data_IF_605355884111
#
_entry.id   IF_605355884111
#
_cell.length_a   1.000
_cell.length_b   1.000
_cell.length_c   1.000
_cell.angle_alpha   90.00
_cell.angle_beta   90.00
_cell.angle_gamma   90.00
#
_symmetry.space_group_name_H-M   'P 1'
#
loop_
_entity.id
_entity.type
_entity.pdbx_description
1 polymer ?
#
# COMPACT_ATOMS: atom_id res chain seq x y z
N UNK A 1 58.01 -17.24 -27.23
CA UNK A 1 57.88 -17.41 -28.87
C UNK A 1 56.45 -16.77 -29.18
N UNK A 2 55.60 -16.37 -30.42
CA UNK A 2 54.81 -15.50 -30.80
C UNK A 2 53.27 -16.02 -30.49
N UNK A 3 53.95 -17.26 -30.58
CA UNK A 3 52.75 -18.19 -30.14
C UNK A 3 52.42 -18.36 -28.66
N UNK A 4 53.17 -18.02 -27.74
CA UNK A 4 53.18 -18.39 -26.11
C UNK A 4 51.80 -16.90 -25.95
N UNK A 5 52.47 -15.72 -26.30
CA UNK A 5 52.26 -14.57 -26.23
C UNK A 5 50.45 -14.65 -26.69
N UNK A 6 49.86 -15.02 -27.64
CA UNK A 6 48.75 -15.65 -28.28
C UNK A 6 48.10 -16.60 -27.17
N UNK A 7 48.76 -17.51 -27.01
CA UNK A 7 47.74 -18.47 -25.89
C UNK A 7 47.64 -17.98 -24.38
N UNK A 8 48.23 -16.94 -23.82
CA UNK A 8 48.30 -16.31 -22.44
C UNK A 8 47.27 -15.23 -22.95
N UNK A 9 47.06 -14.65 -23.97
CA UNK A 9 45.88 -13.73 -24.15
C UNK A 9 44.56 -14.17 -24.21
N UNK A 10 44.44 -15.36 -24.73
CA UNK A 10 43.37 -16.51 -24.68
C UNK A 10 42.70 -16.77 -23.66
N UNK A 11 43.69 -17.51 -22.75
CA UNK A 11 43.43 -17.84 -21.81
C UNK A 11 43.16 -16.42 -20.49
N UNK A 12 43.95 -15.56 -20.66
CA UNK A 12 43.71 -14.57 -19.45
C UNK A 12 42.10 -13.85 -20.19
N UNK A 13 41.72 -13.60 -21.59
CA UNK A 13 40.32 -13.32 -22.17
C UNK A 13 39.30 -13.88 -21.63
N UNK A 14 39.50 -15.27 -21.49
CA UNK A 14 38.40 -16.39 -21.30
C UNK A 14 38.55 -16.14 -19.66
N UNK A 15 39.36 -15.84 -18.76
CA UNK A 15 39.52 -16.40 -17.07
C UNK A 15 38.83 -14.55 -17.12
N UNK A 16 39.14 -13.69 -18.02
CA UNK A 16 38.27 -12.19 -17.47
C UNK A 16 36.48 -12.33 -17.63
N UNK A 17 36.25 -12.94 -19.09
CA UNK A 17 34.99 -13.46 -19.62
C UNK A 17 33.98 -14.06 -18.66
N UNK A 18 34.79 -14.78 -18.12
CA UNK A 18 34.53 -15.79 -17.01
C UNK A 18 33.84 -15.13 -15.59
N UNK A 19 34.53 -14.20 -15.49
CA UNK A 19 34.51 -13.29 -14.17
C UNK A 19 33.79 -12.34 -14.06
N UNK A 20 33.51 -11.98 -15.09
CA UNK A 20 32.95 -10.49 -15.76
C UNK A 20 31.25 -11.66 -16.03
N UNK A 21 31.16 -12.40 -16.54
CA UNK A 21 29.14 -13.50 -16.38
C UNK A 21 29.26 -14.02 -14.92
N UNK A 22 29.96 -14.07 -14.41
CA UNK A 22 29.65 -14.50 -12.75
C UNK A 22 29.00 -12.86 -12.22
N UNK A 23 29.86 -12.27 -12.19
CA UNK A 23 29.87 -10.94 -12.07
C UNK A 23 27.91 -10.27 -11.73
N UNK A 24 27.36 -10.45 -13.74
CA UNK A 24 26.82 -9.66 -14.20
C UNK A 24 25.53 -10.91 -13.77
N UNK A 25 25.87 -11.81 -13.43
CA UNK A 25 24.73 -12.66 -13.20
C UNK A 25 24.60 -12.46 -11.40
N UNK A 26 25.39 -12.58 -10.74
CA UNK A 26 25.36 -12.11 -9.08
C UNK A 26 24.84 -10.79 -9.20
N UNK A 27 24.84 -9.84 -9.80
CA UNK A 27 24.32 -8.25 -9.72
C UNK A 27 22.84 -8.40 -10.23
N UNK A 28 22.16 -8.94 -11.24
CA UNK A 28 20.79 -9.08 -11.44
C UNK A 28 20.16 -9.52 -10.16
N UNK A 29 20.85 -11.14 -9.68
CA UNK A 29 20.13 -11.74 -8.27
C UNK A 29 19.85 -10.94 -7.34
N UNK A 30 20.99 -10.36 -7.21
CA UNK A 30 20.92 -9.20 -6.09
C UNK A 30 19.92 -8.58 -6.11
N UNK A 31 19.80 -7.74 -7.39
CA UNK A 31 19.08 -6.71 -7.48
C UNK A 31 17.36 -7.18 -7.16
N UNK A 32 17.33 -8.16 -7.90
CA UNK A 32 15.92 -8.73 -7.94
C UNK A 32 15.53 -9.00 -6.15
N UNK A 33 16.46 -9.61 -5.53
CA UNK A 33 16.07 -9.60 -4.11
C UNK A 33 16.15 -8.71 -3.44
N UNK A 34 16.81 -7.41 -3.68
CA UNK A 34 16.31 -6.29 -3.26
C UNK A 34 14.88 -5.51 -3.01
N UNK A 35 14.76 -5.70 -4.93
CA UNK A 35 13.22 -5.33 -4.70
C UNK A 35 11.83 -6.64 -4.21
N UNK A 36 12.64 -7.62 -4.29
CA UNK A 36 11.39 -8.04 -3.58
C UNK A 36 11.37 -8.13 -2.19
N UNK A 37 12.24 -8.07 -1.77
CA UNK A 37 12.44 -7.28 -0.69
C UNK A 37 11.91 -6.18 0.28
N UNK A 38 12.40 -5.25 -0.77
CA UNK A 38 11.33 -3.63 -0.99
C UNK A 38 9.76 -3.50 -0.60
N UNK A 39 9.43 -4.53 -2.02
CA UNK A 39 8.19 -4.55 -1.68
C UNK A 39 7.43 -5.34 -0.92
N UNK A 40 8.30 -6.70 0.20
CA UNK A 40 7.42 -7.36 1.11
C UNK A 40 7.77 -6.47 2.30
N UNK A 41 8.46 -5.32 2.43
CA UNK A 41 8.70 -4.48 3.65
C UNK A 41 7.46 -3.67 3.45
N UNK A 42 7.80 -2.92 2.61
CA UNK A 42 6.42 -1.71 2.29
C UNK A 42 4.79 -2.19 2.18
N UNK A 43 4.56 -3.56 1.99
CA UNK A 43 3.34 -4.37 2.42
C UNK A 43 3.05 -4.64 3.83
N UNK A 44 4.13 -4.79 4.52
CA UNK A 44 4.01 -5.52 6.31
C UNK A 44 4.20 -3.82 6.87
N UNK A 45 4.63 -3.10 6.56
CA UNK A 45 4.33 -1.66 6.79
C UNK A 45 2.78 -1.38 6.57
N UNK A 46 2.52 -0.77 5.41
CA UNK A 46 0.77 -1.14 4.94
C UNK A 46 -0.05 -1.57 5.91
N UNK A 47 0.29 -3.14 5.67
CA UNK A 47 -0.81 -3.88 6.36
C UNK A 47 -0.76 -3.41 7.80
N UNK A 48 0.46 -3.16 8.85
CA UNK A 48 0.51 -2.92 9.96
C UNK A 48 -0.06 -1.72 10.17
N UNK A 49 0.04 -0.25 9.26
CA UNK A 49 -0.27 0.62 9.90
C UNK A 49 -1.99 0.81 9.21
N UNK A 50 -2.33 -0.17 8.64
CA UNK A 50 -3.87 0.16 8.34
C UNK A 50 -4.52 -0.42 9.73
N UNK A 51 -4.09 -1.80 9.96
CA UNK A 51 -4.47 -2.87 10.77
C UNK A 51 -4.80 -2.33 11.76
N UNK A 52 -3.74 -1.46 12.59
CA UNK A 52 -3.16 -0.59 13.82
C UNK A 52 -4.38 0.68 14.05
N UNK A 53 -4.86 0.90 12.61
CA UNK A 53 -5.65 2.24 12.72
C UNK A 53 -6.87 1.63 12.67
N UNK A 54 -7.99 0.55 11.97
CA UNK A 54 -8.54 0.26 11.89
C UNK A 54 -8.98 -0.64 13.11
N UNK A 55 -8.23 -1.17 13.56
CA UNK A 55 -8.18 -1.48 15.37
C UNK A 55 -8.91 -0.81 16.32
N UNK A 56 -8.27 0.66 16.39
CA UNK A 56 -8.64 1.64 17.13
C UNK A 56 -10.58 1.93 16.57
N UNK A 57 -10.67 1.75 15.35
CA UNK A 57 -11.54 2.75 14.75
C UNK A 57 -13.67 1.62 14.84
N UNK A 58 -14.20 1.82 14.81
CA UNK A 58 -15.53 1.28 15.19
C UNK A 58 -15.96 0.49 13.44
N UNK A 59 -16.46 -0.83 13.37
CA UNK A 59 -16.80 -1.68 12.07
C UNK A 59 -17.99 -0.63 11.01
N UNK A 60 -19.06 -0.32 12.09
CA UNK A 60 -20.33 0.51 11.37
C UNK A 60 -20.08 1.34 11.02
N UNK A 61 -18.86 2.50 11.15
CA UNK A 61 -18.34 3.69 10.29
C UNK A 61 -17.69 3.42 8.82
N UNK A 62 -17.05 2.10 8.77
CA UNK A 62 -16.72 1.36 7.34
C UNK A 62 -17.52 2.16 5.74
N UNK A 63 -17.11 3.30 5.50
CA UNK A 63 -17.62 3.65 4.17
C UNK A 63 -16.56 2.96 3.21
N UNK A 64 -17.00 1.96 2.28
CA UNK A 64 -16.16 1.58 0.80
C UNK A 64 -16.89 2.58 -0.76
N UNK A 65 -15.70 3.16 -1.21
CA UNK A 65 -16.33 3.37 -2.60
C UNK A 65 -15.96 2.66 -3.65
N UNK A 66 -16.39 2.14 -4.40
CA UNK A 66 -15.30 1.39 -5.64
C UNK A 66 -14.71 2.18 -6.55
N UNK A 67 -13.70 1.99 -6.79
CA UNK A 67 -12.86 2.90 -8.49
C UNK A 67 -12.19 1.44 -8.85
N UNK A 68 -12.32 1.96 -10.10
CA UNK A 68 -11.76 0.58 -11.45
C UNK A 68 -10.69 1.79 -12.37
N UNK A 69 -9.31 0.82 -12.44
CA UNK A 69 -8.61 1.63 -13.66
C UNK A 69 -8.04 0.90 -14.27
N UNK A 70 -7.32 0.92 -15.30
CA UNK A 70 -6.72 0.16 -16.34
C UNK A 70 -4.96 0.20 -16.14
N UNK A 71 -4.66 -0.58 -15.88
CA UNK A 71 -3.20 -0.52 -15.46
C UNK A 71 -2.42 -1.64 -15.90
N UNK A 72 -1.23 -1.96 -16.86
CA UNK A 72 -0.58 -2.16 -17.74
C UNK A 72 -1.92 -3.31 -18.65
N UNK A 73 -2.65 -2.94 -19.10
CA UNK A 73 -3.69 -3.31 -20.10
C UNK A 73 -4.85 -4.39 -19.47
N UNK A 74 -4.36 -4.54 -18.26
CA UNK A 74 -5.91 -5.16 -17.33
C UNK A 74 -6.31 -4.14 -15.70
N UNK A 75 -7.48 -4.72 -15.91
CA UNK A 75 -8.55 -3.90 -14.97
C UNK A 75 -7.99 -4.29 -13.82
N UNK A 76 -7.84 -3.10 -12.51
CA UNK A 76 -7.60 -3.16 -11.85
C UNK A 76 -8.22 -2.23 -10.59
N UNK A 77 -8.79 -3.12 -9.41
CA UNK A 77 -9.56 -2.73 -8.26
C UNK A 77 -8.88 -1.44 -7.51
N UNK A 78 -9.37 0.27 -7.37
CA UNK A 78 -8.28 1.19 -6.59
C UNK A 78 -9.36 1.37 -5.52
N UNK A 79 -10.36 0.75 -4.66
CA UNK A 79 -11.23 1.16 -3.75
C UNK A 79 -10.52 1.64 -3.36
N UNK A 80 -11.81 3.48 -2.76
CA UNK A 80 -11.39 3.77 -1.44
C UNK A 80 -12.51 3.47 0.04
N UNK A 81 -11.42 3.80 1.00
CA UNK A 81 -11.76 3.30 2.51
C UNK A 81 -11.85 4.12 3.24
N UNK A 82 -12.63 4.71 3.90
CA UNK A 82 -12.77 5.66 5.58
C UNK A 82 -13.69 4.96 6.54
N UNK A 83 -12.92 5.19 7.89
CA UNK A 83 -13.44 4.96 8.82
C UNK A 83 -13.16 5.73 9.65
N UNK A 84 -13.91 5.70 11.07
CA UNK A 84 -13.70 7.15 12.24
C UNK A 84 -12.72 6.83 12.95
N UNK A 85 -11.97 7.98 13.37
CA UNK A 85 -10.71 7.90 14.30
C UNK A 85 -11.27 9.04 15.64
N UNK A 86 -10.27 9.26 16.45
CA UNK A 86 -10.16 10.70 17.27
C UNK A 86 -9.00 10.87 16.53
N UNK A 87 -9.09 12.03 17.31
CA UNK A 87 -7.85 13.05 17.01
C UNK A 87 -6.61 13.36 18.39
N UNK A 88 -7.05 12.84 19.38
CA UNK A 88 -6.43 12.12 20.37
C UNK A 88 -6.91 11.26 21.24
N UNK A 89 -6.23 10.00 21.22
CA UNK A 89 -6.92 8.60 22.21
C UNK A 89 -6.52 8.95 23.50
N UNK A 90 -5.69 9.96 23.76
CA UNK A 90 -5.36 9.99 25.10
C UNK A 90 -6.11 11.45 25.76
N UNK A 91 -6.53 12.31 25.05
CA UNK A 91 -7.89 13.42 25.75
C UNK A 91 -8.93 13.14 25.76
N UNK A 92 -8.75 12.83 27.74
CA UNK A 92 -10.62 12.43 28.28
C UNK A 92 -11.86 13.27 27.12
N UNK A 93 -11.50 14.37 27.03
CA UNK A 93 -12.35 15.14 25.82
C UNK A 93 -13.29 14.72 24.92
N UNK A 94 -12.02 13.84 24.71
CA UNK A 94 -12.62 12.98 22.99
C UNK A 94 -13.43 11.91 23.71
N UNK A 95 -13.77 11.51 24.89
CA UNK A 95 -14.55 10.79 25.02
C UNK A 95 -16.18 10.89 25.95
N UNK A 96 -17.13 10.41 25.72
CA UNK A 96 -17.99 10.67 26.35
C UNK A 96 -17.89 10.50 27.88
N UNK A 97 -18.66 10.60 29.02
CA UNK A 97 -18.71 10.33 30.54
C UNK A 97 -18.70 8.54 30.56
N UNK A 98 -19.64 8.15 29.78
CA UNK A 98 -19.68 6.41 29.53
C UNK A 98 -18.73 5.81 29.28
N UNK A 99 -17.66 6.26 28.61
CA UNK A 99 -16.17 6.04 28.50
C UNK A 99 -16.11 5.82 26.72
N UNK A 100 -17.39 5.93 26.07
CA UNK A 100 -17.80 5.62 24.51
C UNK A 100 -16.69 7.02 23.55
N UNK A 101 -16.15 6.52 22.95
CA UNK A 101 -15.22 7.55 21.89
C UNK A 101 -16.45 8.45 21.44
N UNK A 102 -16.22 9.81 20.95
CA UNK A 102 -16.55 10.90 20.30
C UNK A 102 -15.86 10.92 18.90
N UNK A 103 -16.13 10.65 18.05
CA UNK A 103 -15.85 10.27 16.47
C UNK A 103 -15.37 11.76 16.05
N UNK A 104 -13.78 12.20 15.79
CA UNK A 104 -14.31 13.36 15.70
C UNK A 104 -13.27 13.52 13.97
N UNK A 105 -12.77 12.37 13.37
CA UNK A 105 -12.20 12.45 12.49
C UNK A 105 -12.00 10.91 11.67
N UNK A 106 -12.02 11.16 10.39
CA UNK A 106 -11.88 10.37 9.62
C UNK A 106 -10.85 9.58 9.07
N UNK A 107 -10.22 8.74 8.99
CA UNK A 107 -9.09 7.96 7.80
C UNK A 107 -9.51 7.76 7.04
N UNK A 108 -9.05 8.00 5.57
CA UNK A 108 -9.04 7.87 4.68
C UNK A 108 -7.91 7.32 3.78
N UNK A 109 -8.21 6.24 2.95
CA UNK A 109 -7.30 5.24 2.72
C UNK A 109 -7.37 5.29 1.14
N UNK A 110 -6.88 5.73 -0.17
CA UNK A 110 -7.36 5.17 -1.36
C UNK A 110 -5.91 5.45 -1.86
N UNK A 111 -5.89 4.61 -3.45
CA UNK A 111 -5.03 4.73 -4.41
C UNK A 111 -5.11 5.68 -5.52
N UNK A 112 -4.05 6.59 -5.82
CA UNK A 112 -4.16 7.01 -6.99
C UNK A 112 -4.53 6.67 -8.07
N UNK A 113 -5.73 6.62 -9.07
CA UNK A 113 -5.38 5.79 -10.63
C UNK A 113 -4.47 6.16 -11.49
N UNK A 114 -2.58 6.65 -11.18
CA UNK A 114 -1.96 6.68 -11.77
C UNK A 114 -1.36 5.07 -12.27
N UNK A 115 -0.64 5.04 -13.25
CA UNK A 115 -0.06 3.40 -13.70
C UNK A 115 1.00 3.02 -12.87
N UNK A 116 1.38 3.43 -12.05
CA UNK A 116 2.13 2.95 -10.76
C UNK A 116 0.97 4.15 -9.45
N UNK A 117 0.01 3.74 -9.25
CA UNK A 117 -0.91 4.40 -7.99
C UNK A 117 -0.19 4.43 -6.39
N UNK A 118 -0.19 5.38 -6.35
CA UNK A 118 0.19 5.70 -4.55
C UNK A 118 -1.12 5.82 -3.72
N UNK A 119 -0.79 4.52 -2.56
CA UNK A 119 -1.42 4.77 -1.17
C UNK A 119 -1.47 6.15 -0.80
N UNK A 120 -2.73 6.81 -0.79
CA UNK A 120 -2.42 7.85 0.16
C UNK A 120 -3.13 7.58 1.47
N UNK A 121 -3.06 8.00 2.85
CA UNK A 121 -3.84 8.03 3.90
C UNK A 121 -4.08 9.39 4.54
N UNK A 122 -5.02 9.79 4.63
CA UNK A 122 -5.75 10.70 5.10
C UNK A 122 -6.36 10.75 6.24
N UNK A 123 -6.35 11.89 7.05
CA UNK A 123 -6.80 12.64 8.03
C UNK A 123 -7.20 13.58 7.76
N UNK A 124 -8.83 13.37 7.59
CA UNK A 124 -10.09 14.25 7.74
C UNK A 124 -11.01 14.78 9.01
N UNK A 125 -10.76 16.06 8.92
CA UNK A 125 -11.89 16.76 9.50
C UNK A 125 -13.40 16.19 9.62
N UNK A 126 -13.34 15.29 10.49
CA UNK A 126 -15.73 15.57 10.40
C UNK A 126 -16.21 16.61 10.95
N UNK A 127 -15.53 17.59 11.63
CA UNK A 127 -16.18 18.14 12.58
C UNK A 127 -16.83 17.17 13.99
N UNK A 128 -17.17 17.93 15.03
CA UNK A 128 -17.70 16.93 16.26
C UNK A 128 -19.02 15.81 15.83
N UNK A 129 -19.17 14.67 15.76
CA UNK A 129 -19.48 13.23 15.33
C UNK A 129 -20.17 12.80 16.41
N UNK A 130 -21.12 12.48 17.49
CA UNK A 130 -21.46 12.43 18.47
C UNK A 130 -22.22 10.75 18.28
N UNK A 131 -21.89 9.91 17.45
CA UNK A 131 -21.57 8.86 17.25
C UNK A 131 -20.95 8.42 15.91
N UNK A 132 -21.24 6.77 15.57
CA UNK A 132 -20.45 5.97 14.57
C UNK A 132 -20.89 6.06 13.21
N UNK A 133 -20.81 7.05 12.47
CA UNK A 133 -21.76 7.15 10.85
C UNK A 133 -20.19 6.95 10.09
N UNK A 134 -20.86 6.21 9.09
CA UNK A 134 -19.79 6.45 7.86
C UNK A 134 -19.68 8.00 7.30
N UNK A 135 -18.42 7.85 6.37
CA UNK A 135 -18.28 8.92 5.76
C UNK A 135 -19.21 9.59 4.51
N UNK A 136 -19.93 10.39 4.56
CA UNK A 136 -20.87 10.56 3.43
C UNK A 136 -20.22 11.30 2.05
N UNK A 137 -19.12 11.35 2.32
CA UNK A 137 -18.44 12.62 1.58
C UNK A 137 -17.34 11.54 0.94
N UNK A 138 -17.08 10.43 1.16
CA UNK A 138 -15.79 9.86 0.86
C UNK A 138 -15.30 9.72 -0.38
N UNK A 139 -16.92 9.43 -1.31
CA UNK A 139 -16.50 9.49 -2.85
C UNK A 139 -15.97 11.13 -3.40
N UNK A 140 -16.20 12.13 -2.82
CA UNK A 140 -15.99 13.08 -3.65
C UNK A 140 -14.65 13.71 -2.76
N UNK A 141 -13.93 12.99 -1.75
CA UNK A 141 -12.94 13.39 -0.89
C UNK A 141 -11.45 12.52 -0.99
N UNK A 142 -11.24 11.88 -2.24
CA UNK A 142 -10.30 11.14 -3.03
C UNK A 142 -9.78 11.30 -4.41
N UNK A 143 -9.71 12.65 -4.32
CA UNK A 143 -8.93 13.99 -5.21
C UNK A 143 -7.77 13.19 -5.66
N UNK A 144 -6.82 13.30 -6.95
CA UNK A 144 -5.57 12.36 -7.27
C UNK A 144 -4.83 13.47 -7.18
N UNK A 145 -5.25 14.66 -6.08
CA UNK A 145 -4.10 15.79 -5.75
C UNK A 145 -4.63 15.65 -4.34
N UNK A 146 -3.85 14.76 -3.02
CA UNK A 146 -4.84 14.89 -1.72
C UNK A 146 -4.84 16.64 -1.23
N UNK A 147 -3.91 16.99 -1.97
CA UNK A 147 -3.68 18.39 -0.58
C UNK A 147 -5.32 19.25 -1.49
N UNK A 148 -6.11 19.04 -2.33
CA UNK A 148 -7.36 19.52 -2.88
C UNK A 148 -8.70 18.82 -2.00
N UNK A 149 -8.66 18.03 -1.17
CA UNK A 149 -9.16 17.26 -0.33
C UNK A 149 -9.72 18.26 0.88
N UNK A 150 -11.14 18.25 0.65
CA UNK A 150 -11.91 19.19 1.74
C UNK A 150 -11.87 18.76 3.64
N UNK A 151 -11.30 19.60 4.47
CA UNK A 151 -10.88 19.09 5.17
C UNK A 151 -9.93 18.17 5.88
N UNK A 152 -9.33 18.34 4.82
CA UNK A 152 -7.82 17.63 4.95
C UNK A 152 -7.28 18.34 6.40
N UNK A 153 -6.84 17.08 7.48
CA UNK A 153 -5.41 17.58 8.30
C UNK A 153 -4.32 17.50 7.98
N UNK A 154 -4.22 15.99 7.63
CA UNK A 154 -2.87 15.18 7.12
C UNK A 154 -2.99 14.73 6.04
N UNK A 155 -2.10 13.76 5.15
CA UNK A 155 -1.93 12.76 4.26
C UNK A 155 -0.59 12.62 4.15
N UNK A 156 -0.94 11.42 4.37
CA UNK A 156 0.67 10.91 3.67
C UNK A 156 0.66 9.55 3.07
N UNK A 157 1.95 9.69 2.17
CA UNK A 157 1.80 8.31 1.09
C UNK A 157 2.58 6.99 1.85
N UNK A 158 1.70 6.30 1.86
CA UNK A 158 2.33 4.81 2.30
C UNK A 158 2.81 4.25 1.23
N UNK A 159 2.58 3.84 0.10
CA UNK A 159 2.91 3.09 -0.80
C UNK A 159 3.24 4.45 -2.13
N UNK A 160 4.51 3.60 -2.95
CA UNK A 160 4.47 4.66 -4.17
C UNK A 160 4.08 3.62 -5.44
N UNK A 161 3.85 2.48 -5.43
CA UNK A 161 3.61 1.20 -6.47
C UNK A 161 2.19 0.37 -5.99
N UNK A 162 1.41 1.19 -5.88
CA UNK A 162 0.25 0.35 -5.94
C UNK A 162 -0.42 -0.11 -7.27
N UNK A 163 -0.43 -1.32 -6.98
CA UNK A 163 -1.17 -2.24 -8.43
C UNK A 163 -3.11 -1.98 -8.59
N UNK A 164 -2.98 -2.99 -7.01
CA UNK A 164 -4.71 -2.61 -6.83
C UNK A 164 -4.96 -2.44 -4.79
N UNK A 165 -5.76 -2.07 -4.54
CA UNK A 165 -6.16 -2.22 -3.36
C UNK A 165 -7.90 -2.39 -3.44
N UNK A 166 -8.14 -3.28 -3.01
CA UNK A 166 -9.70 -4.07 -3.35
C UNK A 166 -9.82 -4.33 -1.56
N UNK A 167 -11.11 -3.47 -1.23
CA UNK A 167 -11.40 -3.87 0.24
C UNK A 167 -13.16 -4.12 0.47
N UNK A 168 -13.10 -5.44 0.73
CA UNK A 168 -14.88 -6.12 0.66
C UNK A 168 -15.01 -6.20 2.37
N UNK A 169 -15.80 -5.55 2.40
CA UNK A 169 -16.81 -5.56 4.15
C UNK A 169 -17.36 -6.98 4.23
N UNK A 170 -17.02 -7.76 5.43
CA UNK A 170 -17.64 -9.22 5.96
C UNK A 170 -18.39 -8.91 7.20
N UNK A 171 -19.78 -8.29 6.93
CA UNK A 171 -20.85 -7.87 7.74
C UNK A 171 -21.30 -9.03 8.73
N UNK A 172 -21.39 -10.41 8.44
CA UNK A 172 -21.52 -11.77 9.14
C UNK A 172 -20.89 -11.61 10.05
N UNK A 173 -19.10 -11.49 10.45
CA UNK A 173 -17.98 -11.39 11.14
C UNK A 173 -17.50 -9.57 11.83
N UNK A 174 -18.61 -9.20 11.38
CA UNK A 174 -17.85 -7.45 11.34
C UNK A 174 -16.51 -7.06 10.97
N UNK A 175 -15.31 -7.80 9.74
CA UNK A 175 -14.32 -7.79 9.34
C UNK A 175 -14.40 -6.95 8.13
N UNK A 176 -12.81 -6.52 8.18
CA UNK A 176 -12.62 -5.90 6.69
C UNK A 176 -11.26 -6.71 6.63
N UNK A 177 -11.51 -7.45 4.81
CA UNK A 177 -10.66 -8.34 3.88
C UNK A 177 -9.99 -7.42 3.00
N UNK A 178 -9.02 -7.32 2.93
CA UNK A 178 -8.32 -6.21 2.18
C UNK A 178 -7.34 -7.22 1.05
N UNK A 179 -7.31 -7.05 -0.17
CA UNK A 179 -6.54 -7.71 -0.81
C UNK A 179 -5.71 -6.54 -1.52
N UNK A 180 -4.54 -6.09 -1.13
CA UNK A 180 -3.22 -5.07 -1.63
C UNK A 180 -2.28 -6.16 -2.65
N UNK A 181 -2.21 -5.25 -4.17
CA UNK A 181 -1.19 -5.62 -4.70
C UNK A 181 -0.19 -4.80 -5.30
N UNK A 182 1.20 -4.94 -4.76
CA UNK A 182 2.47 -4.27 -4.89
C UNK A 182 2.76 -4.50 -6.50
N UNK A 183 3.26 -3.35 -7.40
CA UNK A 183 4.48 -3.94 -8.35
C UNK A 183 5.59 -3.06 -8.65
N UNK A 184 6.72 -3.41 -8.50
CA UNK A 184 7.54 -2.67 -9.11
C UNK A 184 8.35 -2.84 -10.00
N UNK A 185 8.34 -2.24 -10.90
CA UNK A 185 8.90 -2.17 -12.38
C UNK A 185 10.63 -2.37 -12.00
N UNK A 186 11.11 -3.74 -12.34
CA UNK A 186 12.76 -3.73 -12.53
C UNK A 186 13.35 -3.26 -13.29
N UNK A 187 14.47 -3.07 -13.18
CA UNK A 187 15.80 -3.09 -14.74
C UNK A 187 15.31 -4.04 -15.33
N UNK A 188 16.01 -3.31 -16.84
CA UNK A 188 16.35 -4.26 -17.79
C UNK A 188 17.15 -5.60 -17.30
N UNK A 189 17.16 -6.74 -17.68
CA UNK A 189 18.02 -8.12 -17.86
C UNK A 189 18.95 -7.60 -18.99
N UNK A 190 20.12 -7.55 -18.74
CA UNK A 190 20.98 -7.62 -19.41
C UNK A 190 21.35 -8.23 -20.57
N UNK A 191 21.19 -7.71 -21.72
CA UNK A 191 21.62 -8.49 -22.99
C UNK A 191 20.48 -9.11 -23.78
N UNK A 192 19.29 -8.46 -22.92
CA UNK A 192 17.79 -8.35 -23.98
C UNK A 192 16.86 -7.43 -23.49
N UNK A 193 16.30 -6.85 -24.25
CA UNK A 193 15.07 -6.17 -24.09
C UNK A 193 13.92 -6.19 -23.16
N UNK A 194 13.88 -7.59 -22.36
CA UNK A 194 12.56 -7.82 -21.27
C UNK A 194 12.86 -7.05 -19.73
N UNK A 195 11.72 -6.03 -19.35
CA UNK A 195 11.96 -5.48 -18.24
C UNK A 195 11.08 -7.11 -17.20
N UNK A 196 11.55 -6.65 -16.18
CA UNK A 196 11.36 -7.59 -15.32
C UNK A 196 10.06 -7.12 -14.20
N UNK A 197 8.99 -7.23 -13.83
CA UNK A 197 7.75 -6.80 -13.22
C UNK A 197 7.48 -7.77 -12.12
N UNK A 198 7.90 -6.51 -10.92
CA UNK A 198 7.66 -7.74 -9.84
C UNK A 198 6.50 -7.58 -9.06
N UNK A 199 5.43 -8.57 -8.88
CA UNK A 199 4.48 -8.10 -8.37
C UNK A 199 4.28 -8.55 -6.88
N UNK A 200 4.22 -8.27 -6.19
CA UNK A 200 3.72 -9.10 -4.45
C UNK A 200 2.19 -8.82 -4.32
N UNK A 201 1.43 -9.44 -3.75
CA UNK A 201 0.17 -9.27 -3.01
C UNK A 201 -0.21 -10.24 -1.53
N UNK A 202 -1.06 -9.54 -0.62
CA UNK A 202 -1.27 -9.74 0.26
C UNK A 202 -2.53 -9.82 0.37
N UNK A 203 -3.47 -10.59 0.99
CA UNK A 203 -4.73 -10.67 1.69
C UNK A 203 -4.99 -10.92 3.02
N UNK A 204 -5.37 -9.97 3.79
CA UNK A 204 -5.27 -9.70 5.22
C UNK A 204 -6.67 -9.13 5.74
N UNK A 205 -7.08 -9.73 7.03
CA UNK A 205 -8.66 -9.43 7.58
C UNK A 205 -8.00 -8.66 8.89
N UNK A 206 -9.05 -7.70 9.01
CA UNK A 206 -8.48 -6.64 9.66
C UNK A 206 -10.65 -6.56 11.04
N UNK A 207 -10.29 -6.31 12.18
CA UNK A 207 -11.22 -5.82 12.84
C UNK A 207 -10.86 -4.73 13.64
N UNK A 208 -12.34 -4.07 14.34
CA UNK A 208 -12.52 -2.95 14.71
C UNK A 208 -12.60 -3.44 16.54
N UNK A 209 -11.90 -2.68 17.12
CA UNK A 209 -11.92 -3.22 18.55
C UNK A 209 -12.66 -2.31 19.32
N UNK A 210 -13.78 -1.34 19.04
CA UNK A 210 -14.87 -0.56 19.77
C UNK A 210 -15.94 -0.92 18.80
N UNK A 211 -16.15 -1.67 17.94
CA UNK A 211 -17.60 -1.91 17.60
C UNK A 211 -18.27 -2.66 18.68
N UNK A 212 -19.81 -2.40 19.25
CA UNK A 212 -20.56 -2.91 20.10
C UNK A 212 -22.14 -2.75 19.51
N UNK A 213 -22.50 -3.84 19.68
CA UNK A 213 -22.52 -5.19 20.28
C UNK A 213 -21.88 -5.99 19.11
N UNK A 214 -20.83 -6.93 19.31
CA UNK A 214 -20.19 -7.87 18.89
C UNK A 214 -21.10 -8.49 18.26
N UNK A 215 -21.48 -9.39 16.91
CA UNK A 215 -22.39 -10.38 16.86
C UNK A 215 -21.59 -11.97 16.70
#
# INVERSE_FOLDING_TARGET
>A
TLLEVVAVLLVFGLIIAGIFAVFTYSSQGFRQAVLQQGLSGEMESVQRKLSADFRASHYGTVAIVPRDTTSGGADVSRDALSFTTLSDWRDPANFHPTGLPRWDRYLVYYPTLDESGRLIRQVVDSGVLFGPVPYADLALNISELPETNAGLLQSTTLSENVLSFKVEANDARQLLDVNLRLRDRGGRVAGTNRQVDETREVVFSMDALNTFPRL
#
